data_IF_849028833641
#
_entry.id   IF_849028833641
#
_cell.length_a   1.000
_cell.length_b   1.000
_cell.length_c   1.000
_cell.angle_alpha   90.00
_cell.angle_beta   90.00
_cell.angle_gamma   90.00
#
_symmetry.space_group_name_H-M   'P 1'
#
loop_
_entity.id
_entity.type
_entity.pdbx_description
1 polymer ?
#
# COMPACT_ATOMS: atom_id res chain seq x y z
N UNK A 1 -10.38 -2.89 1.01
CA UNK A 1 -9.72 -4.02 1.57
C UNK A 1 -9.83 -3.33 3.80
N UNK A 2 -9.83 -3.78 4.43
CA UNK A 2 -9.75 -3.13 5.56
C UNK A 2 -9.34 -4.17 6.42
N UNK A 3 -8.52 -3.33 7.29
CA UNK A 3 -7.22 -3.93 8.27
C UNK A 3 -7.58 -3.49 9.88
N UNK A 4 -7.77 -4.30 10.71
CA UNK A 4 -7.88 -3.89 12.07
C UNK A 4 -6.95 -3.15 12.88
N UNK A 5 -6.47 -2.83 13.89
CA UNK A 5 -5.30 -2.23 14.77
C UNK A 5 -4.09 -3.31 14.46
N UNK A 6 -3.16 -3.25 13.98
CA UNK A 6 -2.34 -4.10 13.97
C UNK A 6 -2.26 -5.16 12.61
N UNK A 7 -3.08 -4.94 12.41
CA UNK A 7 -3.56 -6.11 11.30
C UNK A 7 -2.98 -5.50 9.98
N UNK A 8 -1.99 -6.51 9.27
CA UNK A 8 -1.26 -6.47 7.97
C UNK A 8 -1.75 -7.48 6.89
N UNK A 9 -1.55 -6.57 5.80
CA UNK A 9 -1.52 -6.88 4.50
C UNK A 9 0.11 -7.21 4.37
N UNK A 10 0.26 -9.28 4.21
CA UNK A 10 1.79 -9.54 4.16
C UNK A 10 2.75 -8.67 3.24
N UNK A 11 3.86 -8.82 3.58
CA UNK A 11 4.85 -8.61 2.06
C UNK A 11 4.53 -8.97 0.77
N UNK A 12 3.97 -8.86 -0.26
CA UNK A 12 3.44 -9.44 -1.73
C UNK A 12 3.85 -8.25 -2.67
N UNK A 13 3.61 -9.30 -4.32
CA UNK A 13 3.87 -8.20 -4.93
C UNK A 13 3.05 -8.64 -6.16
N UNK A 14 2.74 -8.36 -7.03
CA UNK A 14 2.09 -8.59 -8.57
C UNK A 14 2.45 -7.85 -9.74
N UNK A 15 3.02 -8.40 -10.69
CA UNK A 15 3.24 -8.69 -11.49
C UNK A 15 2.66 -8.19 -13.04
N UNK A 16 1.87 -8.83 -13.19
CA UNK A 16 0.55 -8.39 -13.49
C UNK A 16 -0.44 -7.14 -13.69
N UNK A 17 -0.55 -6.38 -12.42
CA UNK A 17 -1.49 -5.23 -12.30
C UNK A 17 -0.18 -4.33 -11.52
N UNK A 18 -0.61 -2.65 -11.90
CA UNK A 18 -0.12 -1.75 -10.97
C UNK A 18 -1.08 -1.99 -10.38
N UNK A 19 -1.06 -1.10 -8.80
CA UNK A 19 -2.07 -0.97 -7.65
C UNK A 19 -1.79 0.84 -7.60
N UNK A 20 -3.37 1.57 -7.48
CA UNK A 20 -3.21 2.36 -7.03
C UNK A 20 -4.62 2.32 -5.95
N UNK A 21 -4.56 3.17 -4.88
CA UNK A 21 -5.63 3.11 -3.76
C UNK A 21 -6.12 4.82 -3.45
N UNK A 22 -7.08 4.35 -2.68
CA UNK A 22 -7.50 5.45 -1.58
C UNK A 22 -8.63 5.05 -0.33
N UNK A 23 -7.63 6.32 0.61
CA UNK A 23 -8.14 5.34 2.46
C UNK A 23 -9.67 6.67 2.43
N UNK A 24 -10.29 5.46 2.75
CA UNK A 24 -11.53 6.25 3.36
C UNK A 24 -11.88 6.57 4.52
N UNK A 25 -11.25 5.20 5.27
CA UNK A 25 -11.21 5.71 6.77
C UNK A 25 -10.00 5.47 7.28
N UNK A 26 -9.53 5.46 8.68
CA UNK A 26 -9.01 5.05 9.60
C UNK A 26 -7.37 5.70 9.10
N UNK A 27 -6.17 4.87 9.18
CA UNK A 27 -4.59 4.96 8.99
C UNK A 27 -4.08 3.43 8.78
N UNK A 28 -3.33 3.73 8.00
CA UNK A 28 -2.43 2.68 7.27
C UNK A 28 -0.90 2.90 7.39
N UNK A 29 0.03 2.11 7.53
CA UNK A 29 1.19 2.24 7.05
C UNK A 29 1.88 1.31 6.01
N UNK A 30 2.58 2.13 4.80
CA UNK A 30 3.01 0.85 4.18
C UNK A 30 4.45 1.01 4.03
N UNK A 31 4.85 -0.56 3.60
CA UNK A 31 6.14 -0.53 2.91
C UNK A 31 6.19 -0.91 1.82
N UNK A 32 7.30 0.12 0.82
CA UNK A 32 7.62 -0.42 -0.87
C UNK A 32 8.92 -0.55 -0.63
N UNK A 33 9.21 -1.94 -1.57
CA UNK A 33 10.76 -2.00 -2.21
C UNK A 33 11.05 -1.95 -3.32
N UNK A 34 11.96 -1.27 -3.92
CA UNK A 34 12.19 -0.99 -5.11
C UNK A 34 13.13 -2.08 -6.13
N UNK A 35 12.60 -2.13 -7.16
CA UNK A 35 13.95 -3.08 -7.65
C UNK A 35 15.56 -2.75 -7.96
N UNK A 36 15.73 -1.66 -7.19
CA UNK A 36 17.59 -1.33 -6.89
C UNK A 36 17.75 -1.53 -5.42
N UNK A 37 16.74 -1.73 -4.62
CA UNK A 37 16.89 -2.03 -3.40
C UNK A 37 16.33 -0.82 -2.49
N UNK A 38 15.71 0.23 -2.84
CA UNK A 38 15.63 1.34 -1.94
C UNK A 38 14.25 0.97 -1.52
N UNK A 39 13.92 1.45 -0.33
CA UNK A 39 12.71 1.53 0.31
C UNK A 39 12.03 2.51 1.35
N UNK A 40 11.00 2.24 1.28
CA UNK A 40 9.99 3.44 1.24
C UNK A 40 8.82 3.36 1.99
N UNK A 41 8.32 3.94 2.90
CA UNK A 41 7.63 3.98 4.34
C UNK A 41 6.67 5.37 4.03
N UNK A 42 5.42 5.33 3.83
CA UNK A 42 4.61 6.26 4.43
C UNK A 42 3.27 5.38 5.32
N UNK A 43 3.04 6.64 5.89
CA UNK A 43 1.75 6.35 6.27
C UNK A 43 0.38 7.97 5.58
N UNK A 44 -0.50 6.72 5.87
CA UNK A 44 -1.36 7.08 4.87
C UNK A 44 -2.94 7.49 5.80
N UNK A 45 -3.71 8.50 5.64
CA UNK A 45 -4.68 8.47 6.29
C UNK A 45 -6.36 9.03 5.58
N UNK A 46 -7.29 9.26 5.68
CA UNK A 46 -8.51 9.00 4.96
C UNK A 46 -8.20 10.28 4.03
N UNK A 47 -8.53 10.13 2.40
CA UNK A 47 -8.40 11.02 1.45
C UNK A 47 -6.87 11.05 0.60
N UNK A 48 -5.76 10.49 0.99
CA UNK A 48 -4.63 9.88 0.40
C UNK A 48 -4.20 8.87 -0.37
N UNK A 49 -3.75 8.68 -1.63
CA UNK A 49 -3.69 7.89 -2.49
C UNK A 49 -2.66 7.48 -2.56
N UNK A 50 -2.05 6.21 -3.01
CA UNK A 50 -0.75 5.83 -3.28
C UNK A 50 -0.91 5.18 -4.75
N UNK A 51 0.37 4.73 -5.44
CA UNK A 51 0.38 4.22 -6.47
C UNK A 51 1.71 2.79 -6.21
N UNK A 52 1.74 1.88 -6.40
CA UNK A 52 2.56 1.18 -6.61
C UNK A 52 2.44 0.41 -7.98
N UNK A 53 3.92 0.26 -8.32
CA UNK A 53 3.98 -0.22 -9.55
C UNK A 53 4.16 -1.65 -9.88
N UNK A 54 4.09 -2.04 -11.05
CA UNK A 54 4.16 -3.50 -11.24
C UNK A 54 5.51 -4.29 -10.98
N UNK A 55 5.37 -5.67 -9.52
CA UNK A 55 6.39 -6.36 -9.22
C UNK A 55 7.24 -5.60 -8.20
N UNK A 56 6.46 -4.30 -7.80
CA UNK A 56 7.46 -3.74 -6.88
C UNK A 56 7.04 -4.22 -5.48
N UNK A 57 7.48 -5.06 -4.54
CA UNK A 57 7.04 -5.62 -3.05
C UNK A 57 6.82 -4.78 -2.27
N UNK A 58 5.51 -4.75 -1.14
CA UNK A 58 4.98 -4.27 -1.08
C UNK A 58 3.79 -5.05 0.35
N UNK A 59 4.14 -3.98 1.57
CA UNK A 59 3.12 -4.32 2.81
C UNK A 59 2.07 -3.66 3.60
N UNK A 60 0.74 -3.73 3.68
CA UNK A 60 0.05 -2.70 4.47
C UNK A 60 -0.69 -3.10 6.17
N UNK A 61 -0.49 -2.41 6.69
CA UNK A 61 -0.25 -2.36 8.51
C UNK A 61 -1.04 -1.59 8.47
N UNK A 62 -2.61 -1.98 9.66
CA UNK A 62 -3.41 -0.67 9.97
C UNK A 62 -2.72 -0.35 11.33
N UNK A 63 -2.68 1.03 11.44
CA UNK A 63 -1.68 1.42 12.88
C UNK A 63 -2.60 2.47 13.17
N UNK A 64 -3.74 2.65 12.84
CA UNK A 64 -5.06 3.82 13.48
C UNK A 64 -5.29 2.99 14.99
N UNK A 65 -5.79 3.90 15.67
CA UNK A 65 -6.90 2.87 17.05
C UNK A 65 -8.06 2.54 16.44
N UNK A 66 -8.43 2.50 15.12
CA UNK A 66 -9.60 2.17 14.42
C UNK A 66 -9.31 1.51 13.25
N UNK A 67 -10.17 0.46 12.63
CA UNK A 67 -10.09 -0.33 11.44
C UNK A 67 -9.25 0.89 10.01
N UNK A 68 -8.43 0.45 9.41
CA UNK A 68 -7.80 1.41 8.51
C UNK A 68 -9.00 0.70 7.16
N UNK A 69 -9.84 1.53 6.40
CA UNK A 69 -10.44 0.80 5.46
C UNK A 69 -10.31 1.30 4.05
N UNK A 70 -9.81 0.92 2.84
CA UNK A 70 -9.52 1.92 1.59
C UNK A 70 -10.07 0.76 0.59
N UNK A 71 -9.93 1.53 -0.78
CA UNK A 71 -10.50 0.83 -2.61
C UNK A 71 -8.89 0.33 -2.76
N UNK A 72 -8.50 -0.73 -3.32
CA UNK A 72 -7.42 -0.92 -4.17
C UNK A 72 -8.05 -1.28 -6.00
N UNK A 73 -7.02 -0.42 -6.58
CA UNK A 73 -7.53 -0.43 -7.99
C UNK A 73 -6.70 -0.90 -8.87
N UNK A 74 -6.85 -1.87 -9.53
CA UNK A 74 -5.97 -2.68 -10.31
C UNK A 74 -6.02 -2.36 -11.98
N UNK A 75 -5.04 -2.26 -12.46
CA UNK A 75 -4.60 -1.98 -13.70
C UNK A 75 -5.19 -2.62 -15.19
N UNK A 76 -5.36 -3.91 -14.40
CA UNK A 76 -5.82 -5.35 -15.13
C UNK A 76 -7.27 -6.08 -14.72
N UNK A 77 -7.81 -6.17 -15.27
CA UNK A 77 -9.06 -6.51 -15.24
C UNK A 77 -9.66 -8.14 -14.89
N UNK A 78 -8.28 -8.50 -14.97
CA UNK A 78 -8.36 -10.31 -14.75
C UNK A 78 -7.10 -10.45 -13.36
N UNK A 79 -7.37 -9.18 -12.84
CA UNK A 79 -6.38 -9.30 -11.40
C UNK A 79 -7.42 -9.58 -10.14
N UNK A 80 -6.47 -10.94 -9.58
CA UNK A 80 -7.19 -11.48 -8.00
C UNK A 80 -6.37 -11.03 -7.23
N UNK A 81 -7.02 -10.85 -5.97
CA UNK A 81 -6.39 -11.07 -4.55
C UNK A 81 -5.80 -12.24 -4.34
N UNK A 82 -6.29 -13.75 -4.46
CA UNK A 82 -5.87 -14.72 -4.42
C UNK A 82 -4.89 -15.04 -5.33
N UNK A 83 -4.24 -14.39 -5.98
CA UNK A 83 -3.49 -14.27 -7.03
C UNK A 83 -2.11 -13.37 -7.07
N UNK A 84 -1.66 -13.11 -5.67
CA UNK A 84 -0.27 -12.46 -5.84
C UNK A 84 0.72 -13.09 -4.89
N UNK A 85 1.69 -12.35 -5.41
CA UNK A 85 3.08 -13.39 -5.03
C UNK A 85 3.12 -13.20 -3.78
N UNK A 86 2.74 -14.11 -2.75
CA UNK A 86 3.18 -14.09 -1.26
C UNK A 86 4.39 -14.14 -0.73
N UNK A 87 5.37 -13.83 0.05
CA UNK A 87 6.16 -14.06 0.49
C UNK A 87 7.04 -14.97 1.19
N UNK A 88 5.84 -15.36 1.91
CA UNK A 88 5.91 -16.28 3.00
C UNK A 88 5.46 -17.36 2.31
N UNK A 89 4.49 -17.61 1.03
CA UNK A 89 4.12 -18.69 0.39
C UNK A 89 5.43 -18.87 -0.55
N UNK A 90 6.20 -18.12 -1.39
CA UNK A 90 7.71 -18.11 -1.95
C UNK A 90 8.64 -18.94 -1.13
N UNK A 91 8.94 -18.33 -0.16
CA UNK A 91 9.50 -18.82 1.56
C UNK A 91 9.24 -20.23 1.42
N UNK A 92 7.70 -21.02 1.63
CA UNK A 92 7.15 -21.94 2.01
C UNK A 92 7.47 -23.50 0.57
N UNK A 93 7.63 -22.30 -0.52
CA UNK A 93 8.22 -23.30 -2.40
C UNK A 93 9.14 -23.86 -2.59
N UNK A 94 10.52 -22.98 -1.83
CA UNK A 94 11.72 -23.47 -1.98
C UNK A 94 12.47 -24.49 -0.46
N UNK A 95 13.21 -25.13 -1.27
CA UNK A 95 14.00 -26.16 -0.85
C UNK A 95 14.63 -25.49 0.39
N UNK A 96 14.05 -25.92 1.96
CA UNK A 96 14.58 -25.51 2.88
C UNK A 96 16.42 -25.26 2.90
N UNK A 97 16.90 -26.14 2.24
CA UNK A 97 18.29 -25.58 2.33
C UNK A 97 18.93 -24.50 1.13
N UNK A 98 18.18 -24.90 0.54
CA UNK A 98 18.29 -22.99 -0.01
C UNK A 98 17.46 -21.66 0.16
N UNK A 99 16.48 -21.62 1.46
CA UNK A 99 16.20 -20.48 2.02
C UNK A 99 17.03 -20.44 3.22
N UNK A 100 17.30 -21.51 3.92
CA UNK A 100 19.02 -21.59 5.19
C UNK A 100 20.17 -21.14 4.31
N UNK A 101 20.79 -21.16 3.04
CA UNK A 101 21.52 -20.68 2.29
C UNK A 101 21.51 -19.29 2.13
N UNK A 102 20.26 -19.03 1.67
CA UNK A 102 20.12 -17.61 1.27
C UNK A 102 20.01 -16.45 2.22
N UNK A 103 19.15 -16.83 3.21
CA UNK A 103 19.19 -16.11 4.30
C UNK A 103 20.35 -16.06 5.63
N UNK A 104 21.21 -17.23 5.28
CA UNK A 104 22.29 -17.32 6.57
C UNK A 104 21.26 -17.20 7.62
N UNK A 105 20.92 -18.97 7.63
CA UNK A 105 20.21 -19.38 8.98
C UNK A 105 20.30 -20.76 8.99
N UNK A 106 20.08 -21.37 10.05
CA UNK A 106 19.82 -22.64 10.28
C UNK A 106 18.56 -23.45 9.64
N UNK A 107 18.69 -25.23 9.38
CA UNK A 107 17.70 -26.06 8.63
C UNK A 107 16.36 -26.03 10.08
N UNK A 108 16.52 -25.36 11.45
CA UNK A 108 15.85 -25.32 12.42
C UNK A 108 15.24 -24.05 12.80
N UNK A 109 15.92 -22.82 12.19
CA UNK A 109 15.16 -21.74 11.86
C UNK A 109 14.08 -21.55 10.60
N UNK A 110 14.70 -22.34 9.80
CA UNK A 110 14.07 -22.46 8.41
C UNK A 110 12.30 -23.21 9.29
N UNK A 111 12.74 -24.42 9.84
CA UNK A 111 11.25 -25.16 10.32
C UNK A 111 10.15 -24.20 10.88
N UNK A 112 11.04 -23.10 11.68
CA UNK A 112 10.30 -22.23 12.03
C UNK A 112 9.14 -21.47 11.44
N UNK A 113 9.85 -20.69 9.91
CA UNK A 113 9.11 -20.25 9.50
C UNK A 113 7.55 -20.38 8.57
N UNK A 114 6.70 -19.95 7.96
CA UNK A 114 5.62 -20.26 8.02
C UNK A 114 5.91 -21.26 6.58
N UNK A 115 4.61 -22.17 6.41
CA UNK A 115 4.85 -23.20 5.83
C UNK A 115 3.69 -22.98 4.23
N UNK A 116 3.08 -21.93 4.26
CA UNK A 116 2.05 -21.49 3.68
C UNK A 116 1.74 -20.13 3.41
N UNK A 117 1.15 -19.62 2.28
CA UNK A 117 0.94 -18.10 2.60
C UNK A 117 0.10 -17.74 3.54
N UNK A 118 0.38 -16.74 4.63
CA UNK A 118 0.35 -15.91 5.91
C UNK A 118 -1.14 -15.10 5.72
N UNK A 119 -0.99 -14.42 3.90
CA UNK A 119 -1.70 -13.25 3.18
C UNK A 119 -2.35 -12.17 4.44
N UNK A 120 -3.34 -12.53 5.63
CA UNK A 120 -3.37 -11.47 6.34
C UNK A 120 -2.76 -12.07 8.19
N UNK A 121 -2.03 -11.34 8.80
CA UNK A 121 -1.44 -11.60 9.90
C UNK A 121 -2.10 -10.00 10.60
N UNK A 122 -2.13 -10.68 11.64
CA UNK A 122 -2.45 -9.73 13.45
C UNK A 122 -1.27 -9.44 13.90
N UNK A 123 -0.41 -8.41 14.58
CA UNK A 123 1.11 -8.04 15.33
C UNK A 123 0.24 -7.07 16.09
N UNK A 124 1.20 -6.45 16.73
CA UNK A 124 1.10 -5.10 17.29
C UNK A 124 1.04 -4.14 16.63
N UNK A 125 0.51 -2.98 16.70
CA UNK A 125 0.76 -1.35 16.00
C UNK A 125 1.74 -0.95 16.39
N UNK A 126 2.41 -0.38 15.49
CA UNK A 126 3.74 -0.53 15.18
C UNK A 126 3.99 1.20 15.88
N UNK A 127 4.61 1.26 16.74
CA UNK A 127 5.18 2.96 17.39
C UNK A 127 6.11 3.35 16.31
N UNK A 128 6.23 4.54 16.65
CA UNK A 128 7.07 5.03 16.27
C UNK A 128 9.36 5.32 16.39
N UNK A 129 9.27 3.68 17.25
CA UNK A 129 10.38 3.62 17.61
C UNK A 129 10.15 2.48 16.44
N UNK A 130 10.17 2.00 15.39
CA UNK A 130 10.40 1.39 14.16
C UNK A 130 11.92 1.70 13.74
N UNK A 131 12.37 0.89 13.75
CA UNK A 131 13.73 1.08 13.22
C UNK A 131 14.19 1.57 11.79
N UNK A 132 12.37 2.00 11.21
CA UNK A 132 12.69 2.49 9.81
C UNK A 132 12.29 4.01 10.46
N UNK A 133 12.04 4.34 11.03
CA UNK A 133 11.17 5.68 12.04
C UNK A 133 12.47 6.66 12.07
N UNK A 134 13.95 6.28 11.58
CA UNK A 134 14.61 7.00 12.39
C UNK A 134 14.59 8.20 12.18
N UNK A 135 15.06 9.83 13.11
CA UNK A 135 14.91 10.86 12.87
C UNK A 135 15.71 11.14 11.52
N UNK A 136 15.30 11.62 10.75
CA UNK A 136 16.28 12.08 9.82
C UNK A 136 16.60 13.80 9.70
N UNK A 137 17.69 13.92 9.11
CA UNK A 137 18.19 15.18 9.55
C UNK A 137 17.31 16.45 8.31
N UNK A 138 16.47 15.91 7.70
CA UNK A 138 15.72 17.07 7.09
C UNK A 138 14.24 15.96 6.66
N UNK A 139 13.46 16.76 6.86
CA UNK A 139 12.35 16.71 6.70
C UNK A 139 11.56 16.79 5.31
N UNK A 140 11.55 15.77 4.87
CA UNK A 140 11.50 15.61 3.09
C UNK A 140 9.97 14.45 3.23
N UNK A 141 9.52 14.24 2.21
CA UNK A 141 8.56 13.32 2.37
C UNK A 141 9.22 11.90 1.35
N UNK A 142 8.76 11.01 2.55
CA UNK A 142 9.34 10.13 2.43
C UNK A 142 9.80 8.98 1.39
N UNK A 143 8.93 9.48 0.67
CA UNK A 143 8.40 8.71 -1.12
C UNK A 143 7.63 9.45 -2.09
N UNK A 144 7.90 8.91 -3.16
CA UNK A 144 6.81 9.81 -4.37
C UNK A 144 5.62 8.35 -4.04
N UNK A 145 4.85 8.05 -3.28
CA UNK A 145 4.28 6.69 -3.69
C UNK A 145 3.01 7.02 -2.77
N UNK A 146 3.32 8.30 -1.80
CA UNK A 146 2.23 9.32 -1.29
C UNK A 146 1.56 10.12 -2.18
N UNK A 147 0.20 10.08 -1.94
CA UNK A 147 -0.33 11.86 -2.56
C UNK A 147 -1.67 11.86 -1.78
N UNK A 148 -1.66 13.35 -1.26
CA UNK A 148 -2.90 13.75 -0.20
C UNK A 148 -3.88 14.18 -1.06
N UNK A 149 -4.69 13.44 -2.15
CA UNK A 149 -5.51 14.08 -2.49
C UNK A 149 -6.91 15.08 -2.06
N UNK A 150 -7.27 14.20 -1.09
CA UNK A 150 -7.92 15.94 0.08
C UNK A 150 -7.40 16.80 0.31
N UNK A 151 -6.35 17.00 0.37
CA UNK A 151 -5.65 18.55 0.85
C UNK A 151 -5.28 19.21 -0.66
N UNK A 152 -5.82 18.86 -1.87
CA UNK A 152 -6.02 19.96 -3.07
C UNK A 152 -7.52 20.54 -2.62
N UNK A 153 -7.42 21.69 -3.13
CA UNK A 153 -8.44 22.69 -3.50
C UNK A 153 -9.15 21.70 -4.16
N UNK A 154 -10.27 21.82 -4.12
CA UNK A 154 -11.54 21.34 -5.17
C UNK A 154 -11.63 22.08 -6.11
N UNK A 155 -11.63 21.89 -7.37
CA UNK A 155 -12.57 22.03 -8.28
C UNK A 155 -13.85 21.89 -8.07
N UNK A 156 -14.93 23.88 -8.10
CA UNK A 156 -16.16 23.45 -8.34
C UNK A 156 -17.22 23.42 -10.11
N UNK A 157 -17.67 22.25 -9.39
CA UNK A 157 -18.64 22.29 -10.44
C UNK A 157 -19.64 23.26 -10.88
N UNK A 158 -20.08 23.93 -12.13
CA UNK A 158 -20.81 24.72 -12.55
C UNK A 158 -22.27 23.65 -11.93
N UNK A 159 -23.25 24.11 -11.03
CA UNK A 159 -24.91 23.65 -10.67
C UNK A 159 -24.24 22.82 -9.33
N UNK A 160 -23.34 23.08 -8.79
CA UNK A 160 -22.98 22.23 -7.12
C UNK A 160 -22.30 21.35 -7.16
N UNK A 161 -21.41 21.05 -6.48
CA UNK A 161 -20.38 19.61 -5.98
C UNK A 161 -18.96 20.24 -6.11
N UNK A 162 -18.13 19.14 -5.91
CA UNK A 162 -16.68 19.76 -5.81
C UNK A 162 -16.01 18.39 -6.39
N UNK A 163 -14.95 18.78 -6.84
CA UNK A 163 -13.70 17.22 -7.45
C UNK A 163 -12.51 17.75 -7.54
N UNK A 164 -12.22 16.34 -6.86
CA UNK A 164 -10.41 16.25 -7.06
C UNK A 164 -9.82 15.41 -7.67
N UNK A 165 -8.89 15.53 -8.48
CA UNK A 165 -8.23 14.75 -9.36
C UNK A 165 -6.97 14.69 -9.13
N UNK A 166 -6.31 13.85 -9.68
CA UNK A 166 -5.29 13.46 -9.33
C UNK A 166 -4.27 12.56 -10.63
N UNK A 167 -4.00 13.12 -11.48
CA UNK A 167 -3.55 12.89 -12.72
C UNK A 167 -1.88 12.40 -12.93
N UNK A 168 -1.31 11.90 -13.17
CA UNK A 168 0.23 12.11 -14.10
C UNK A 168 1.16 13.43 -14.08
N UNK A 169 0.20 14.70 -13.87
CA UNK A 169 0.62 16.01 -13.85
C UNK A 169 1.03 16.27 -12.06
N UNK A 170 0.28 15.66 -11.20
CA UNK A 170 0.28 16.07 -9.88
C UNK A 170 0.92 14.61 -9.54
N UNK A 171 0.90 13.68 -10.31
CA UNK A 171 1.68 12.61 -9.00
C UNK A 171 1.70 11.52 -10.03
N UNK A 172 3.12 12.09 -10.47
CA UNK A 172 4.16 11.57 -11.76
C UNK A 172 4.36 9.64 -12.25
N UNK A 173 4.41 9.00 -10.90
CA UNK A 173 4.71 7.78 -10.73
C UNK A 173 3.87 7.28 -11.26
N UNK A 174 1.95 7.60 -10.91
CA UNK A 174 1.17 7.30 -11.57
C UNK A 174 0.50 6.85 -12.82
N UNK A 175 1.58 6.13 -13.39
CA UNK A 175 1.31 5.89 -14.98
C UNK A 175 0.43 5.43 -15.60
N UNK A 176 -0.74 4.43 -15.41
CA UNK A 176 -1.37 3.56 -15.54
C UNK A 176 -2.81 4.22 -15.09
N UNK A 177 -2.86 5.01 -13.79
CA UNK A 177 -4.34 5.40 -13.04
C UNK A 177 -4.49 6.55 -12.79
N UNK A 178 -5.62 7.35 -13.05
CA UNK A 178 -5.99 8.94 -12.95
C UNK A 178 -7.24 8.21 -12.00
N UNK A 179 -7.22 9.17 -10.93
CA UNK A 179 -8.23 9.75 -9.91
C UNK A 179 -9.02 10.44 -9.87
N UNK A 180 -10.51 10.59 -9.06
CA UNK A 180 -10.84 11.62 -9.27
C UNK A 180 -12.27 11.06 -8.22
N UNK A 181 -12.28 12.23 -7.29
CA UNK A 181 -13.51 11.90 -6.11
C UNK A 181 -14.14 13.09 -6.49
N UNK A 182 -15.38 12.53 -6.89
CA UNK A 182 -16.96 13.97 -7.01
C UNK A 182 -17.50 13.59 -5.69
N UNK A 183 -17.75 15.31 -5.41
CA UNK A 183 -19.07 15.19 -4.13
C UNK A 183 -20.26 15.97 -4.98
N UNK A 184 -21.08 15.24 -4.69
CA UNK A 184 -22.30 15.92 -5.53
C UNK A 184 -23.21 16.63 -4.52
N UNK A 185 -23.69 17.98 -4.68
CA UNK A 185 -25.09 17.90 -4.27
C UNK A 185 -26.00 17.60 -4.28
N UNK A 186 -27.30 17.13 -3.86
CA UNK A 186 -28.88 16.71 -3.95
C UNK A 186 -29.05 17.84 -5.47
N UNK A 187 -29.38 17.21 -6.55
CA UNK A 187 -29.73 17.36 -7.66
C UNK A 187 -28.42 17.96 -8.21
N UNK A 188 -27.37 18.30 -7.92
CA UNK A 188 -26.34 18.43 -8.79
C UNK A 188 -26.00 17.08 -10.05
N UNK A 189 -24.98 17.46 -11.01
CA UNK A 189 -24.99 16.67 -12.22
C UNK A 189 -23.23 16.66 -12.36
N UNK A 190 -22.83 15.77 -12.70
CA UNK A 190 -21.55 15.78 -13.11
C UNK A 190 -21.21 16.64 -14.59
N UNK A 191 -20.79 17.43 -15.03
CA UNK A 191 -20.82 17.89 -16.18
C UNK A 191 -19.45 17.28 -17.21
#
# INVERSE_FOLDING_TARGET
>A
MRLAPGGMRELHWHVNAAEWAYVLSGHCRTTIIHPDGATYIDTFGPGDTWYFPKGYGHSIQGIGPDECHFILIFDNGDFSEDHTFSVTDFIASVPPEIVAQNLGISLEEVDRLPKKEAHFVLGDVPDDHSAISATRAYPELTSMHRYPLAAQQPRRAPGGGTQRIVTATEFPISTTTTGSVLELQPAGRTA
#
